data_IF_124332125949
#
_entry.id   IF_124332125949
#
_cell.length_a   1.000
_cell.length_b   1.000
_cell.length_c   1.000
_cell.angle_alpha   90.00
_cell.angle_beta   90.00
_cell.angle_gamma   90.00
#
_symmetry.space_group_name_H-M   'P 1'
#
loop_
_entity.id
_entity.type
_entity.pdbx_description
1 polymer ?
#
# COMPACT_ATOMS: atom_id res chain seq x y z
N UNK A 1 24.71 5.70 -6.91
CA UNK A 1 23.30 6.05 -6.99
C UNK A 1 22.84 5.30 -5.36
N UNK A 2 22.10 6.69 -4.78
CA UNK A 2 21.65 5.70 -3.39
C UNK A 2 20.12 5.11 -3.83
N UNK A 3 20.15 3.69 -4.02
CA UNK A 3 18.95 2.94 -3.86
C UNK A 3 18.16 3.47 -2.82
N UNK A 4 16.88 4.62 -2.69
CA UNK A 4 16.40 4.33 -1.89
C UNK A 4 15.20 3.24 -1.61
N UNK A 5 16.18 2.31 -0.35
CA UNK A 5 15.40 1.56 -0.10
C UNK A 5 14.23 1.95 0.79
N UNK A 6 13.27 1.94 0.11
CA UNK A 6 11.54 2.45 0.42
C UNK A 6 11.29 0.98 1.03
N UNK A 7 11.65 0.71 2.03
CA UNK A 7 11.45 -0.75 3.11
C UNK A 7 10.02 -0.44 3.34
N UNK A 8 8.94 -1.15 2.75
CA UNK A 8 7.46 -0.88 3.50
C UNK A 8 7.62 -1.49 4.95
N UNK A 9 7.70 -0.54 6.03
CA UNK A 9 7.57 -1.26 7.06
C UNK A 9 6.33 -1.26 7.79
N UNK A 10 5.22 -1.47 6.82
CA UNK A 10 3.61 -1.15 7.25
C UNK A 10 2.97 -2.01 8.13
N UNK A 11 4.09 -2.94 8.99
CA UNK A 11 3.69 -4.10 10.31
C UNK A 11 4.13 -2.83 11.35
N UNK A 12 3.49 -2.12 11.68
CA UNK A 12 3.82 -1.56 13.34
C UNK A 12 3.65 -3.09 14.15
N UNK A 13 4.65 -3.16 14.74
CA UNK A 13 5.11 -4.08 15.89
C UNK A 13 5.21 -6.16 15.24
N UNK A 14 4.06 -6.19 14.65
CA UNK A 14 3.82 -7.85 14.65
C UNK A 14 4.55 -8.71 14.35
N UNK A 15 6.12 -8.62 14.48
CA UNK A 15 7.19 -9.02 13.82
C UNK A 15 8.35 -8.94 14.72
N UNK A 16 8.98 -10.59 15.70
CA UNK A 16 9.69 -10.24 16.62
C UNK A 16 10.61 -11.58 16.43
N UNK A 17 12.15 -11.44 16.96
CA UNK A 17 12.90 -12.23 16.39
C UNK A 17 13.70 -12.74 17.91
N UNK A 18 13.70 -14.09 18.04
CA UNK A 18 13.77 -14.78 19.00
C UNK A 18 14.87 -15.54 19.13
N UNK A 19 16.21 -15.41 19.40
CA UNK A 19 16.91 -16.95 19.33
C UNK A 19 16.20 -18.07 20.17
N UNK A 20 16.78 -19.09 19.19
CA UNK A 20 16.28 -20.60 19.43
C UNK A 20 16.68 -21.14 20.76
N UNK A 21 16.06 -21.99 21.53
CA UNK A 21 16.00 -21.75 22.86
C UNK A 21 16.71 -23.29 23.08
N UNK A 22 17.45 -23.67 22.12
CA UNK A 22 18.55 -24.90 22.50
C UNK A 22 19.75 -24.57 21.96
N UNK A 23 20.80 -25.13 22.19
CA UNK A 23 22.17 -24.89 22.73
C UNK A 23 23.15 -24.81 20.88
N UNK A 24 22.11 -24.59 19.70
CA UNK A 24 22.91 -24.62 18.89
C UNK A 24 22.35 -23.68 17.54
N UNK A 25 22.44 -23.07 18.60
CA UNK A 25 21.69 -21.40 17.93
C UNK A 25 22.27 -20.24 16.50
N UNK A 26 22.56 -21.21 15.72
CA UNK A 26 22.20 -20.35 14.13
C UNK A 26 21.43 -19.95 13.52
N UNK A 27 19.85 -20.26 13.76
CA UNK A 27 18.76 -19.90 12.76
C UNK A 27 17.65 -19.06 13.98
N UNK A 28 17.73 -17.85 13.71
CA UNK A 28 16.88 -17.12 14.51
C UNK A 28 15.37 -17.35 14.17
N UNK A 29 14.55 -17.81 14.85
CA UNK A 29 13.11 -18.09 15.06
C UNK A 29 12.72 -16.67 14.82
N UNK A 30 11.51 -15.98 13.49
CA UNK A 30 10.74 -15.04 13.43
C UNK A 30 9.34 -15.26 13.43
N UNK A 31 9.06 -15.12 14.84
CA UNK A 31 7.29 -15.19 15.69
C UNK A 31 6.62 -13.89 15.11
N UNK A 32 5.54 -14.24 14.66
CA UNK A 32 4.32 -13.42 14.07
C UNK A 32 3.36 -13.23 15.49
N UNK A 33 2.68 -11.97 15.60
CA UNK A 33 2.22 -11.92 16.84
C UNK A 33 0.89 -11.36 16.05
N UNK A 34 0.19 -12.12 16.53
CA UNK A 34 -1.94 -11.59 16.00
C UNK A 34 -2.20 -11.51 17.13
N UNK A 35 -3.08 -10.77 17.46
CA UNK A 35 -3.88 -10.79 18.52
C UNK A 35 -3.78 -11.13 20.14
N UNK A 36 -2.20 -10.60 20.57
CA UNK A 36 -1.32 -11.11 21.56
C UNK A 36 -0.71 -12.37 21.66
N UNK A 37 -1.20 -12.91 21.09
CA UNK A 37 -0.81 -14.55 20.95
C UNK A 37 0.62 -14.62 19.54
N UNK A 38 1.82 -14.58 19.89
CA UNK A 38 2.91 -15.05 19.51
C UNK A 38 3.26 -16.40 18.60
N UNK A 39 3.30 -17.01 17.76
CA UNK A 39 3.38 -18.00 16.60
C UNK A 39 4.56 -17.94 15.83
N UNK A 40 5.04 -19.34 15.20
CA UNK A 40 5.81 -19.42 14.07
C UNK A 40 5.27 -18.88 13.02
N UNK A 41 5.96 -18.06 12.50
CA UNK A 41 5.55 -16.94 10.62
C UNK A 41 5.31 -18.07 10.01
N UNK A 42 5.69 -19.16 9.80
CA UNK A 42 4.73 -19.96 9.17
C UNK A 42 3.68 -20.31 9.20
N UNK A 43 3.33 -20.54 10.54
CA UNK A 43 1.80 -20.82 10.89
C UNK A 43 0.86 -19.57 11.10
N UNK A 44 1.90 -18.24 11.30
CA UNK A 44 0.80 -17.23 10.53
C UNK A 44 0.55 -17.17 9.56
N UNK A 45 1.00 -17.28 8.16
CA UNK A 45 1.06 -16.96 7.46
C UNK A 45 0.08 -18.45 6.68
N UNK A 46 0.34 -19.61 6.71
CA UNK A 46 -0.70 -20.53 6.81
C UNK A 46 -2.48 -20.01 7.72
N UNK A 47 -2.40 -19.93 8.72
CA UNK A 47 -3.46 -19.09 9.02
C UNK A 47 -4.36 -18.01 8.46
N UNK A 48 -3.74 -17.43 8.13
CA UNK A 48 -4.01 -16.16 7.15
C UNK A 48 -4.64 -16.55 5.82
N UNK A 49 -3.79 -17.14 5.37
CA UNK A 49 -3.86 -17.95 3.70
C UNK A 49 -5.43 -19.06 4.15
N UNK A 50 -5.14 -19.46 4.96
CA UNK A 50 -6.90 -20.28 5.01
C UNK A 50 -7.94 -19.53 5.58
N UNK A 51 -7.99 -18.32 6.03
CA UNK A 51 -8.52 -17.27 6.49
C UNK A 51 -9.28 -16.34 4.80
N UNK A 52 -8.32 -16.17 4.26
CA UNK A 52 -8.40 -15.43 2.93
C UNK A 52 -9.07 -16.30 1.98
N UNK A 53 -8.94 -17.53 2.27
CA UNK A 53 -9.51 -18.61 1.02
C UNK A 53 -10.93 -19.52 1.58
N UNK A 54 -11.88 -18.63 2.87
CA UNK A 54 -12.94 -18.46 2.73
C UNK A 54 -13.52 -16.95 3.09
N UNK A 55 -12.59 -16.02 2.92
CA UNK A 55 -12.92 -14.25 2.93
C UNK A 55 -12.22 -13.90 1.88
N UNK A 56 -12.25 -14.15 0.82
CA UNK A 56 -11.51 -13.53 -0.59
C UNK A 56 -11.23 -12.10 -0.66
N UNK A 57 -12.43 -11.58 -0.35
CA UNK A 57 -12.84 -10.37 -0.64
C UNK A 57 -12.49 -9.27 0.33
N UNK A 58 -11.69 -9.72 1.67
CA UNK A 58 -10.91 -8.74 3.08
C UNK A 58 -9.77 -8.49 2.38
N UNK A 59 -10.13 -7.60 1.72
CA UNK A 59 -9.07 -6.17 1.41
C UNK A 59 -7.67 -5.96 2.59
N UNK A 60 -8.41 -5.35 4.20
CA UNK A 60 -7.83 -5.47 4.77
C UNK A 60 -6.30 -7.06 5.39
N UNK A 61 -7.04 -8.14 5.16
CA UNK A 61 -6.34 -9.05 5.26
C UNK A 61 -5.25 -9.24 4.22
N UNK A 62 -5.83 -9.38 2.58
CA UNK A 62 -4.67 -9.33 1.74
C UNK A 62 -3.68 -8.27 1.86
N UNK A 63 -4.00 -7.24 2.56
CA UNK A 63 -2.85 -6.08 2.69
C UNK A 63 -1.76 -6.66 3.72
N UNK A 64 -2.33 -7.03 5.03
CA UNK A 64 -1.53 -7.97 5.79
C UNK A 64 -0.87 -8.90 5.61
N UNK A 65 -1.11 -9.75 4.24
CA UNK A 65 -0.84 -10.93 3.98
C UNK A 65 0.40 -10.25 2.86
N UNK A 66 0.42 -9.41 2.42
CA UNK A 66 1.61 -8.60 1.35
C UNK A 66 2.31 -8.38 2.27
N UNK A 67 2.32 -7.54 3.04
CA UNK A 67 3.46 -7.26 4.00
C UNK A 67 4.08 -8.13 4.80
N UNK A 68 3.12 -9.39 5.32
CA UNK A 68 3.93 -10.00 6.22
C UNK A 68 4.76 -11.06 4.87
N UNK A 69 4.60 -10.96 4.02
CA UNK A 69 5.63 -11.82 2.73
C UNK A 69 6.52 -10.92 2.06
N UNK A 70 6.20 -9.30 2.24
CA UNK A 70 7.39 -8.62 2.42
C UNK A 70 8.69 -8.24 3.06
N UNK A 71 7.83 -8.77 4.39
CA UNK A 71 9.27 -9.14 5.18
C UNK A 71 9.86 -10.37 4.93
N UNK A 72 9.47 -11.24 4.48
CA UNK A 72 9.94 -12.79 4.27
C UNK A 72 10.84 -12.34 2.97
N UNK A 73 10.79 -11.31 2.27
CA UNK A 73 11.72 -11.24 1.11
C UNK A 73 11.20 -12.25 -0.19
N UNK A 74 9.66 -12.47 -0.09
CA UNK A 74 8.55 -13.11 -1.19
C UNK A 74 8.16 -12.15 -2.21
N UNK A 75 9.16 -11.81 -3.04
CA UNK A 75 8.62 -10.52 -3.59
C UNK A 75 7.59 -10.97 -4.65
N UNK A 76 7.53 -12.29 -5.36
CA UNK A 76 6.90 -12.69 -6.07
C UNK A 76 5.19 -12.65 -5.81
N UNK A 77 5.21 -13.20 -4.22
CA UNK A 77 3.77 -13.16 -3.57
C UNK A 77 3.67 -12.41 -2.69
N UNK A 78 4.32 -11.41 -2.60
CA UNK A 78 3.99 -9.73 -2.16
C UNK A 78 3.36 -9.11 -3.06
N UNK A 79 3.88 -9.14 -4.63
CA UNK A 79 3.10 -8.34 -5.46
C UNK A 79 1.45 -9.15 -5.87
N UNK A 80 1.41 -10.67 -6.10
CA UNK A 80 0.23 -11.29 -5.75
C UNK A 80 -0.63 -10.79 -5.34
N UNK A 81 -0.28 -10.82 -3.51
CA UNK A 81 -1.09 -10.13 -2.66
C UNK A 81 -1.56 -8.83 -2.45
N UNK A 82 -0.48 -7.61 -2.83
CA UNK A 82 -1.20 -6.34 -2.93
C UNK A 82 -1.96 -6.19 -4.44
N UNK A 83 -1.54 -6.79 -5.00
CA UNK A 83 -2.46 -6.66 -6.39
C UNK A 83 -3.84 -7.27 -6.39
N UNK A 84 -3.93 -8.33 -5.81
CA UNK A 84 -5.08 -8.72 -5.10
C UNK A 84 -6.05 -7.77 -4.48
N UNK A 85 -5.59 -7.25 -3.19
CA UNK A 85 -6.35 -6.10 -2.11
C UNK A 85 -6.65 -4.55 -3.22
N UNK A 86 -5.44 -4.18 -3.96
CA UNK A 86 -5.92 -3.36 -5.26
C UNK A 86 -7.19 -3.70 -6.13
N UNK A 87 -7.58 -4.92 -6.37
CA UNK A 87 -8.60 -5.34 -7.42
C UNK A 87 -9.68 -5.08 -6.55
N UNK A 88 -9.44 -5.32 -5.20
CA UNK A 88 -10.78 -5.36 -4.54
C UNK A 88 -11.26 -3.86 -4.21
N UNK A 89 -10.18 -3.01 -3.71
CA UNK A 89 -10.20 -2.07 -3.10
C UNK A 89 -9.08 -0.76 -3.94
N UNK A 90 -9.62 -0.57 -4.98
CA UNK A 90 -8.69 0.52 -5.48
C UNK A 90 -8.24 1.96 -5.24
N UNK A 91 -9.82 2.02 -3.91
CA UNK A 91 -9.50 4.04 -3.46
C UNK A 91 -8.47 3.33 -2.12
N UNK A 92 -8.37 2.34 -1.52
CA UNK A 92 -6.84 1.74 -0.56
C UNK A 92 -6.19 2.77 -1.49
N UNK A 93 -5.45 3.85 -0.92
CA UNK A 93 -4.44 4.60 -1.63
C UNK A 93 -3.64 4.08 -0.41
N UNK A 94 -2.81 3.22 0.74
CA UNK A 94 -2.28 2.52 1.24
C UNK A 94 -1.59 1.34 0.28
N UNK A 95 -2.52 0.41 0.50
CA UNK A 95 -2.71 -0.86 -0.91
C UNK A 95 -2.30 -0.19 -2.26
N UNK A 96 -2.10 0.62 -2.58
CA UNK A 96 -1.28 1.30 -4.30
C UNK A 96 -0.34 1.54 -3.65
N UNK A 97 0.35 2.32 -2.69
CA UNK A 97 1.38 2.63 -2.32
C UNK A 97 2.36 1.19 -2.03
N UNK A 98 1.88 0.74 -1.33
CA UNK A 98 2.50 -0.59 -0.60
C UNK A 98 2.61 -1.70 -2.06
N UNK A 99 1.93 -1.52 -3.40
CA UNK A 99 2.13 -1.65 -4.46
C UNK A 99 3.22 -1.28 -5.35
N UNK A 100 3.36 -0.35 -5.08
CA UNK A 100 3.98 0.22 -6.37
C UNK A 100 5.08 0.64 -5.53
N UNK A 101 5.88 0.60 -4.60
CA UNK A 101 6.68 0.43 -3.72
C UNK A 101 7.13 -1.31 -3.88
N UNK A 102 6.44 -2.19 -3.85
CA UNK A 102 7.13 -3.42 -4.53
C UNK A 102 7.37 -3.61 -5.69
N UNK A 103 6.44 -2.86 -7.01
CA UNK A 103 6.78 -3.17 -8.14
C UNK A 103 8.42 -2.32 -8.14
N UNK A 104 8.65 -0.95 -8.06
CA UNK A 104 9.73 -0.10 -7.67
C UNK A 104 11.01 -0.92 -7.34
N UNK A 105 10.99 -1.72 -6.47
CA UNK A 105 12.08 -2.57 -6.06
C UNK A 105 12.16 -4.00 -6.48
N UNK A 106 11.19 -4.17 -7.84
CA UNK A 106 11.49 -5.27 -8.50
C UNK A 106 11.70 -4.43 -10.05
N UNK A 107 11.92 -3.24 -10.11
CA UNK A 107 12.42 -2.63 -11.17
C UNK A 107 11.61 -2.67 -12.30
N UNK A 108 10.07 -2.83 -12.14
CA UNK A 108 8.79 -2.66 -12.81
C UNK A 108 8.30 -1.53 -12.63
N UNK A 109 9.35 -0.21 -13.02
CA UNK A 109 9.54 1.10 -12.30
C UNK A 109 8.08 1.88 -13.22
N UNK A 110 7.72 1.51 -14.61
CA UNK A 110 6.62 2.09 -15.89
C UNK A 110 5.10 1.75 -14.92
N UNK A 111 4.75 0.39 -14.43
CA UNK A 111 4.05 -0.27 -13.80
C UNK A 111 3.85 0.41 -12.60
N UNK A 112 5.08 1.05 -11.66
CA UNK A 112 4.60 1.57 -10.19
C UNK A 112 4.11 2.54 -10.60
N UNK A 113 5.07 3.35 -11.74
CA UNK A 113 4.23 5.12 -12.01
C UNK A 113 2.74 4.77 -12.52
N UNK A 114 2.21 3.97 -13.49
CA UNK A 114 0.48 4.25 -13.59
C UNK A 114 -0.21 3.50 -12.00
N UNK A 115 0.64 2.81 -11.33
CA UNK A 115 -0.43 2.61 -10.43
C UNK A 115 -0.32 3.87 -9.39
N UNK A 116 0.91 4.38 -9.15
CA UNK A 116 0.64 5.71 -8.40
C UNK A 116 0.12 7.03 -9.01
N UNK A 117 0.27 6.75 -10.43
CA UNK A 117 -0.74 8.14 -11.16
C UNK A 117 -2.37 7.83 -11.08
N UNK A 118 -3.17 6.22 -10.67
CA UNK A 118 -4.11 5.82 -10.26
C UNK A 118 -5.03 6.63 -9.28
N UNK A 119 -3.61 6.22 -8.22
CA UNK A 119 -3.76 6.02 -6.94
C UNK A 119 -4.02 7.61 -6.61
N UNK A 120 -3.25 8.84 -7.40
CA UNK A 120 -3.26 10.23 -6.64
C UNK A 120 -4.68 10.50 -7.36
N UNK A 121 -5.06 9.82 -8.47
CA UNK A 121 -6.36 10.66 -8.79
C UNK A 121 -7.38 10.32 -8.10
N UNK A 122 -7.28 9.25 -6.98
CA UNK A 122 -8.21 8.74 -5.84
C UNK A 122 -8.16 9.51 -4.85
N UNK A 123 -6.98 10.22 -4.64
CA UNK A 123 -6.64 10.61 -3.34
C UNK A 123 -7.82 12.09 -2.50
N UNK A 124 -8.94 12.35 -3.66
CA UNK A 124 -9.77 12.85 -3.00
C UNK A 124 -10.70 12.34 -2.17
N UNK A 125 -11.14 10.90 -2.51
CA UNK A 125 -11.76 9.92 -2.03
C UNK A 125 -11.45 9.08 -1.51
N UNK A 126 -9.84 9.05 -1.20
CA UNK A 126 -8.85 8.19 -0.45
C UNK A 126 -9.61 7.18 0.95
N UNK A 127 -9.52 5.56 0.42
CA UNK A 127 -9.70 5.18 1.82
C UNK A 127 -7.87 4.80 2.81
N UNK A 128 -7.74 4.93 3.84
CA UNK A 128 -6.46 4.24 4.54
C UNK A 128 -6.94 2.83 5.19
N UNK A 129 -6.93 1.88 4.78
CA UNK A 129 -7.00 0.80 5.60
C UNK A 129 -5.90 0.50 6.91
N UNK A 130 -5.08 1.12 7.26
CA UNK A 130 -3.93 1.28 8.02
C UNK A 130 -3.75 2.79 8.39
N UNK A 131 -3.51 2.67 10.21
CA UNK A 131 -2.65 3.88 10.82
C UNK A 131 -1.31 4.23 9.62
N UNK A 132 -1.21 5.29 9.28
CA UNK A 132 0.23 5.41 8.46
C UNK A 132 0.72 6.91 8.77
N UNK A 133 1.01 7.42 9.30
CA UNK A 133 1.80 8.58 10.08
C UNK A 133 2.34 9.90 9.05
N UNK A 134 3.43 8.93 7.79
CA UNK A 134 4.05 9.30 6.90
C UNK A 134 3.69 9.13 5.45
N UNK A 135 2.47 8.66 5.72
CA UNK A 135 1.58 7.90 4.66
C UNK A 135 2.12 9.32 3.17
N UNK A 136 2.03 10.28 3.49
CA UNK A 136 1.77 11.22 2.60
C UNK A 136 2.79 12.14 2.12
N UNK A 137 4.05 11.68 2.71
CA UNK A 137 5.41 11.68 2.71
C UNK A 137 6.18 10.65 1.76
N UNK A 138 5.58 9.31 2.44
CA UNK A 138 6.28 8.33 1.42
C UNK A 138 5.71 8.23 0.05
N UNK A 139 4.40 8.82 0.06
CA UNK A 139 3.86 8.47 -1.45
C UNK A 139 4.29 9.98 -2.40
N UNK A 140 4.62 10.97 -2.06
CA UNK A 140 5.01 12.41 -2.54
C UNK A 140 6.60 11.70 -3.32
N UNK A 141 7.75 11.52 -1.88
CA UNK A 141 8.35 10.50 -2.35
C UNK A 141 8.52 9.67 -3.26
N UNK A 142 7.92 8.33 -3.21
CA UNK A 142 7.63 7.48 -4.38
C UNK A 142 7.52 8.02 -5.89
N UNK A 143 6.28 9.13 -5.77
CA UNK A 143 6.21 9.85 -7.09
C UNK A 143 7.05 10.42 -8.23
N UNK A 144 7.58 11.36 -6.89
CA UNK A 144 8.51 12.19 -7.21
C UNK A 144 10.14 11.68 -7.55
N UNK A 145 10.15 10.51 -7.04
CA UNK A 145 11.41 9.40 -7.72
C UNK A 145 11.03 9.08 -8.97
N UNK A 146 9.86 8.02 -8.93
CA UNK A 146 9.61 7.86 -10.43
C UNK A 146 9.33 8.76 -11.27
N UNK A 147 8.68 9.86 -11.06
CA UNK A 147 8.77 11.20 -12.19
C UNK A 147 10.37 11.39 -12.58
N UNK A 148 11.28 11.35 -12.30
CA UNK A 148 12.67 11.45 -12.34
C UNK A 148 13.18 10.58 -13.49
N UNK A 149 13.16 9.30 -12.13
CA UNK A 149 13.83 7.97 -13.27
C UNK A 149 12.99 7.93 -14.20
N UNK A 150 11.44 7.73 -14.88
CA UNK A 150 11.22 7.67 -16.34
C UNK A 150 10.93 9.32 -17.01
N UNK A 151 11.93 10.29 -16.40
CA UNK A 151 11.87 11.35 -17.05
C UNK A 151 10.54 11.93 -17.48
N UNK A 152 9.70 11.79 -16.62
CA UNK A 152 8.23 12.56 -16.60
C UNK A 152 8.10 14.28 -16.02
N UNK A 153 8.99 14.77 -16.93
CA UNK A 153 9.66 16.64 -16.46
C UNK A 153 8.56 17.66 -17.03
N UNK A 154 7.31 16.91 -17.47
CA UNK A 154 6.32 17.84 -18.44
C UNK A 154 5.41 18.12 -17.18
N UNK A 155 5.35 16.84 -16.26
CA UNK A 155 4.78 16.88 -14.91
C UNK A 155 5.33 17.87 -14.13
N UNK A 156 5.12 18.38 -12.76
CA UNK A 156 5.35 19.27 -11.74
C UNK A 156 5.53 18.20 -10.87
N UNK A 157 6.44 18.40 -9.68
CA UNK A 157 6.81 17.61 -8.37
C UNK A 157 5.98 18.09 -7.87
N UNK A 158 5.39 16.55 -7.40
CA UNK A 158 4.55 16.77 -6.14
C UNK A 158 4.78 16.84 -4.48
N UNK A 159 3.68 17.95 -4.12
CA UNK A 159 4.20 18.34 -2.80
C UNK A 159 3.18 17.75 -2.05
N UNK A 160 3.53 17.13 -0.14
CA UNK A 160 2.67 16.86 0.70
C UNK A 160 1.61 17.63 0.63
N UNK A 161 1.27 18.79 0.92
CA UNK A 161 0.14 19.45 0.79
C UNK A 161 -1.02 19.33 -0.03
N UNK A 162 -0.48 19.05 -1.39
CA UNK A 162 -1.39 18.59 -2.90
C UNK A 162 -2.19 17.49 -2.46
N UNK A 163 -1.42 16.50 -1.41
CA UNK A 163 -2.57 15.37 -1.18
C UNK A 163 -4.20 15.77 -0.19
N UNK A 164 -3.69 16.61 0.83
CA UNK A 164 -4.92 16.99 1.39
C UNK A 164 -5.73 18.15 1.11
N UNK A 165 -5.18 18.23 -0.46
CA UNK A 165 -6.76 19.53 -1.05
C UNK A 165 -7.93 18.63 -1.01
N UNK A 166 -8.84 18.33 0.01
CA UNK A 166 -9.27 18.12 -0.90
C UNK A 166 -9.75 18.93 -2.58
N UNK A 167 -9.89 18.64 -3.45
CA UNK A 167 -10.57 19.38 -4.62
C UNK A 167 -12.03 19.75 -4.13
N UNK A 168 -12.34 20.50 -3.52
CA UNK A 168 -14.00 21.33 -3.38
C UNK A 168 -14.23 21.30 -4.87
N UNK A 169 -14.88 20.07 -5.26
CA UNK A 169 -16.16 20.08 -6.42
C UNK A 169 -16.48 21.16 -6.65
N UNK A 170 -16.00 22.28 -7.18
CA UNK A 170 -16.52 23.71 -7.93
C UNK A 170 -18.13 23.49 -7.78
N UNK A 171 -19.47 24.48 -6.87
CA UNK A 171 -20.40 24.39 -6.97
C UNK A 171 -21.34 24.28 -8.98
N UNK A 172 -20.43 24.73 -9.60
CA UNK A 172 -20.37 24.80 -11.12
C UNK A 172 -19.76 23.49 -12.06
N UNK A 173 -19.12 22.90 -11.21
CA UNK A 173 -17.85 22.04 -12.29
C UNK A 173 -19.22 20.36 -12.17
N UNK A 174 -18.64 20.11 -12.90
CA UNK A 174 -19.69 18.36 -13.09
C UNK A 174 -19.65 17.53 -12.09
N UNK A 175 -20.84 17.13 -11.74
CA UNK A 175 -20.99 15.90 -10.23
C UNK A 175 -19.98 15.06 -10.75
N UNK A 176 -19.13 14.54 -9.65
CA UNK A 176 -18.11 13.15 -9.60
C UNK A 176 -18.68 12.21 -9.87
N UNK A 177 -20.43 12.21 -9.42
CA UNK A 177 -21.11 10.50 -9.26
C UNK A 177 -21.53 10.26 -10.91
N UNK A 178 -21.31 10.69 -11.91
CA UNK A 178 -21.35 10.89 -13.11
C UNK A 178 -23.02 11.07 -13.66
N UNK A 179 -23.60 11.61 -12.99
CA UNK A 179 -24.97 12.25 -13.54
C UNK A 179 -25.26 13.34 -14.71
N UNK A 180 -24.09 13.64 -15.03
CA UNK A 180 -23.79 14.93 -16.12
C UNK A 180 -24.52 16.20 -15.33
N UNK A 181 -24.72 16.10 -14.53
CA UNK A 181 -25.04 17.74 -13.97
C UNK A 181 -23.73 18.26 -13.09
N UNK A 182 -24.46 19.79 -12.70
CA UNK A 182 -23.51 20.52 -11.90
C UNK A 182 -23.41 19.83 -10.60
N UNK A 183 -22.54 20.30 -9.87
CA UNK A 183 -22.49 19.63 -8.53
C UNK A 183 -23.22 20.12 -7.56
N UNK A 184 -23.70 21.52 -7.64
CA UNK A 184 -24.70 22.07 -7.16
C UNK A 184 -26.41 21.82 -6.99
N UNK A 185 -26.35 20.86 -8.17
CA UNK A 185 -27.90 20.67 -8.60
C UNK A 185 -27.88 18.76 -8.91
N UNK A 186 -26.96 18.22 -8.09
CA UNK A 186 -26.37 16.84 -7.87
C UNK A 186 -26.49 16.98 -6.16
N UNK A 187 -24.94 16.48 -5.97
CA UNK A 187 -24.12 15.78 -4.92
C UNK A 187 -24.27 17.20 -3.67
N UNK A 188 -24.57 18.26 -4.32
CA UNK A 188 -23.92 20.10 -3.63
C UNK A 188 -25.35 20.11 -3.40
N UNK A 189 -26.17 19.33 -2.96
CA UNK A 189 -27.83 20.38 -2.38
C UNK A 189 -27.87 20.18 -0.72
#
# INVERSE_FOLDING_TARGET
MATMMLGVKLLGHQLSAKAGSEENDQFKIINYTSDGYDMPLAKGLALKRNYLAKHPNDVQQWLSLGNLLSHLNRPKETLAAFRKAHQIEPNAVDVSLALAITLNNNQQETEAWEVMQKALIRMPSRKLLMSFPDFNEEFVGLYNYLRKTLGKYDLPPLLPSALNSSKKTGRNESCPCGSGKKFKRCCGQ
#
